data_IF_404215301711
#
_entry.id   IF_404215301711
#
_cell.length_a   1.000
_cell.length_b   1.000
_cell.length_c   1.000
_cell.angle_alpha   90.00
_cell.angle_beta   90.00
_cell.angle_gamma   90.00
#
_symmetry.space_group_name_H-M   'P 1'
#
loop_
_entity.id
_entity.type
_entity.pdbx_description
1 polymer ?
#
# COMPACT_ATOMS: atom_id res chain seq x y z
N UNK A 1 -102.28 9.13 -62.99
CA UNK A 1 -100.62 10.12 -63.06
C UNK A 1 -100.64 9.43 -61.18
N UNK A 2 -100.00 8.37 -61.46
CA UNK A 2 -99.03 8.14 -59.90
C UNK A 2 -98.03 9.05 -60.07
N UNK A 3 -98.08 9.68 -58.43
CA UNK A 3 -97.06 10.33 -58.05
C UNK A 3 -95.98 9.66 -57.18
N UNK A 4 -94.77 9.24 -57.63
CA UNK A 4 -93.67 8.43 -56.72
C UNK A 4 -93.30 9.08 -55.97
N UNK A 5 -92.93 8.43 -54.25
CA UNK A 5 -92.02 9.49 -53.36
C UNK A 5 -90.59 9.63 -54.14
N UNK A 6 -90.00 9.97 -53.34
CA UNK A 6 -89.03 10.63 -53.23
C UNK A 6 -88.09 9.57 -53.00
N UNK A 7 -86.57 9.63 -53.65
CA UNK A 7 -86.00 8.43 -52.41
C UNK A 7 -85.33 8.78 -51.03
N UNK A 8 -85.07 8.03 -50.10
CA UNK A 8 -84.25 8.23 -49.30
C UNK A 8 -83.32 8.67 -49.06
N UNK A 9 -82.81 9.94 -48.22
CA UNK A 9 -81.35 10.46 -48.33
C UNK A 9 -80.75 9.72 -47.57
N UNK A 10 -79.46 9.07 -47.63
CA UNK A 10 -78.73 8.84 -47.01
C UNK A 10 -77.45 9.56 -46.53
N UNK A 11 -77.82 9.25 -44.90
CA UNK A 11 -77.04 10.26 -43.99
C UNK A 11 -75.75 9.42 -43.91
N UNK A 12 -74.32 10.00 -44.03
CA UNK A 12 -73.13 9.94 -44.03
C UNK A 12 -72.63 9.08 -42.54
N UNK A 13 -72.16 7.91 -42.26
CA UNK A 13 -71.73 7.37 -40.91
C UNK A 13 -70.93 8.80 -40.36
N UNK A 14 -71.61 8.85 -38.94
CA UNK A 14 -70.51 9.63 -38.32
C UNK A 14 -69.46 9.02 -38.00
N UNK A 15 -68.06 9.52 -38.22
CA UNK A 15 -66.82 9.48 -38.16
C UNK A 15 -66.20 8.48 -36.62
N UNK A 16 -66.02 7.92 -36.21
CA UNK A 16 -65.37 7.38 -34.82
C UNK A 16 -64.85 8.23 -34.36
N UNK A 17 -65.44 8.60 -32.55
CA UNK A 17 -64.13 9.64 -31.68
C UNK A 17 -63.03 9.22 -32.05
N UNK A 18 -62.31 10.38 -31.86
CA UNK A 18 -61.00 9.68 -31.47
C UNK A 18 -60.40 9.27 -29.97
N UNK A 19 -59.46 8.05 -30.22
CA UNK A 19 -59.12 7.27 -28.89
C UNK A 19 -58.37 8.55 -27.59
N UNK A 20 -58.91 8.33 -26.73
CA UNK A 20 -58.91 8.84 -25.62
C UNK A 20 -57.32 9.18 -25.29
N UNK A 21 -56.90 10.10 -24.97
CA UNK A 21 -55.28 10.17 -24.77
C UNK A 21 -54.95 8.70 -23.74
N UNK A 22 -53.44 8.77 -23.50
CA UNK A 22 -53.07 7.17 -22.87
C UNK A 22 -52.78 8.12 -21.09
N UNK A 23 -53.66 7.34 -20.20
CA UNK A 23 -53.45 8.24 -18.50
C UNK A 23 -52.10 7.74 -18.68
N UNK A 24 -51.71 8.79 -18.02
CA UNK A 24 -50.20 9.21 -17.51
C UNK A 24 -50.30 8.15 -16.27
N UNK A 25 -49.61 7.23 -15.63
CA UNK A 25 -49.66 6.72 -14.86
C UNK A 25 -48.45 7.56 -13.85
N UNK A 26 -48.82 8.02 -13.00
CA UNK A 26 -48.17 8.71 -11.88
C UNK A 26 -47.48 7.61 -10.94
N UNK A 27 -46.10 7.54 -11.49
CA UNK A 27 -44.89 6.79 -10.86
C UNK A 27 -45.38 7.79 -9.52
N UNK A 28 -45.56 7.09 -7.99
CA UNK A 28 -45.45 7.10 -6.94
C UNK A 28 -43.27 7.55 -6.69
N UNK A 29 -43.02 8.42 -5.90
CA UNK A 29 -42.01 8.90 -5.67
C UNK A 29 -40.89 7.58 -5.27
N UNK A 30 -39.90 7.28 -5.56
CA UNK A 30 -39.07 6.66 -4.77
C UNK A 30 -39.17 6.71 -3.16
N UNK A 31 -39.81 5.31 -2.71
CA UNK A 31 -39.64 5.62 -1.35
C UNK A 31 -37.91 5.24 -0.77
N UNK A 32 -37.74 6.61 -0.45
CA UNK A 32 -36.14 6.31 -0.24
C UNK A 32 -36.18 5.63 1.36
N UNK A 33 -35.55 4.47 1.33
CA UNK A 33 -35.56 3.48 2.43
C UNK A 33 -34.54 4.50 3.79
N UNK A 34 -35.45 4.35 4.76
CA UNK A 34 -34.11 5.10 6.03
C UNK A 34 -33.34 4.71 5.52
N UNK A 35 -31.97 5.61 5.66
CA UNK A 35 -30.72 5.39 5.61
C UNK A 35 -30.65 3.91 6.97
N UNK A 36 -29.73 3.27 6.92
CA UNK A 36 -29.39 2.05 8.06
C UNK A 36 -29.05 3.05 9.33
N UNK A 37 -29.45 2.61 10.58
CA UNK A 37 -28.66 4.04 11.63
C UNK A 37 -27.36 3.57 11.15
N UNK A 38 -26.34 4.86 11.82
CA UNK A 38 -25.23 4.84 11.65
C UNK A 38 -24.50 4.00 12.64
N UNK A 39 -23.51 3.42 12.01
CA UNK A 39 -22.94 1.90 13.05
C UNK A 39 -22.13 2.83 14.06
N UNK A 40 -22.84 2.15 15.84
CA UNK A 40 -22.30 2.69 16.40
C UNK A 40 -20.70 3.18 16.84
N UNK A 41 -20.51 4.51 17.40
CA UNK A 41 -19.03 4.44 17.38
C UNK A 41 -18.73 3.39 18.12
N UNK A 42 -17.32 3.60 17.35
CA UNK A 42 -16.18 2.48 17.68
C UNK A 42 -15.38 2.51 19.13
N UNK A 43 -15.32 1.61 19.67
CA UNK A 43 -15.01 2.15 21.34
C UNK A 43 -13.90 2.96 21.01
N UNK A 44 -13.75 3.81 21.92
CA UNK A 44 -12.97 5.11 22.44
C UNK A 44 -11.01 4.25 22.18
N UNK A 45 -11.03 3.62 21.41
CA UNK A 45 -9.53 3.18 21.55
C UNK A 45 -8.53 4.11 21.61
N UNK A 46 -7.33 4.04 22.48
CA UNK A 46 -6.52 4.72 22.38
C UNK A 46 -5.98 5.03 20.97
N UNK A 47 -5.97 6.26 21.00
CA UNK A 47 -5.84 7.02 20.06
C UNK A 47 -4.65 6.52 18.89
N UNK A 48 -3.21 6.32 19.73
CA UNK A 48 -1.77 6.04 19.25
C UNK A 48 -1.63 4.27 18.86
N UNK A 49 -0.21 3.98 18.64
CA UNK A 49 -0.01 2.62 18.62
C UNK A 49 0.24 2.38 19.99
N UNK A 50 0.10 1.01 20.44
CA UNK A 50 0.76 0.79 21.87
C UNK A 50 2.29 0.06 21.38
N UNK A 51 2.92 -0.48 20.67
CA UNK A 51 3.99 -1.10 20.25
C UNK A 51 4.37 -0.69 18.73
N UNK A 52 5.97 -0.48 18.77
CA UNK A 52 6.82 -0.38 17.86
C UNK A 52 5.62 -0.13 16.12
N UNK A 53 6.18 0.91 15.64
CA UNK A 53 5.65 1.32 14.01
C UNK A 53 6.50 0.47 13.00
N UNK A 54 6.10 -0.25 12.45
CA UNK A 54 6.83 -1.21 11.39
C UNK A 54 7.19 -0.80 10.02
N UNK A 55 5.95 0.02 9.58
CA UNK A 55 5.69 0.31 8.35
C UNK A 55 4.75 1.32 8.13
N UNK A 56 5.49 2.35 7.25
CA UNK A 56 4.38 3.61 7.15
C UNK A 56 4.23 3.72 5.18
N UNK A 57 2.72 3.88 4.56
CA UNK A 57 2.77 4.12 3.43
C UNK A 57 1.82 5.78 3.69
N UNK A 58 2.26 6.73 2.54
CA UNK A 58 1.45 7.78 2.51
C UNK A 58 0.52 7.41 1.34
N UNK A 59 -0.80 7.61 1.47
CA UNK A 59 -1.65 7.77 0.48
C UNK A 59 -1.21 8.65 -1.23
N UNK A 60 -1.78 8.15 -2.23
CA UNK A 60 -1.18 8.28 -3.65
C UNK A 60 -1.70 10.24 -3.25
N UNK A 61 -2.67 10.50 -3.05
CA UNK A 61 -3.35 12.01 -2.65
C UNK A 61 -2.63 13.04 -1.90
N UNK A 62 -1.69 12.21 -1.37
CA UNK A 62 -0.59 13.04 0.23
C UNK A 62 -1.90 13.18 1.28
N UNK A 63 -2.79 13.25 1.59
CA UNK A 63 -3.83 13.79 2.55
C UNK A 63 -3.35 12.30 3.77
N UNK A 64 -3.37 11.22 3.43
CA UNK A 64 -3.46 10.23 4.55
C UNK A 64 -2.05 9.75 4.46
N UNK A 65 -2.26 8.74 5.54
CA UNK A 65 -0.95 8.23 6.06
C UNK A 65 -1.56 6.39 6.80
N UNK A 66 -1.00 5.20 6.10
CA UNK A 66 -1.48 4.19 6.67
C UNK A 66 -0.29 3.35 7.42
N UNK A 67 0.41 2.73 8.70
CA UNK A 67 0.59 2.46 9.99
C UNK A 67 0.34 1.34 10.05
N UNK A 68 1.37 0.42 9.61
CA UNK A 68 1.21 -1.01 10.31
C UNK A 68 2.37 -1.55 11.76
N UNK A 69 1.36 -1.90 13.10
CA UNK A 69 2.71 -1.84 14.34
C UNK A 69 2.56 -3.79 14.76
N UNK A 70 3.65 -3.78 15.76
CA UNK A 70 3.67 -4.76 15.93
C UNK A 70 2.65 -5.34 17.25
N UNK A 71 2.00 -4.17 17.15
CA UNK A 71 0.76 -4.25 18.51
C UNK A 71 -0.78 -4.83 17.75
N UNK A 72 -0.55 -5.29 16.59
CA UNK A 72 -1.02 -5.72 15.70
C UNK A 72 -2.26 -5.27 14.34
N UNK A 73 -2.35 -3.74 14.83
CA UNK A 73 -2.91 -3.01 14.29
C UNK A 73 -2.62 -2.50 13.29
N UNK A 74 -3.10 -1.77 12.25
CA UNK A 74 -3.28 -1.18 11.10
C UNK A 74 -3.97 0.37 10.86
N UNK A 75 -3.28 1.33 11.23
CA UNK A 75 -4.06 2.23 11.44
C UNK A 75 -3.87 3.49 10.38
N UNK A 76 -5.13 4.27 9.84
CA UNK A 76 -5.14 5.46 9.02
C UNK A 76 -5.51 6.92 9.67
N UNK A 77 -4.87 7.51 9.02
CA UNK A 77 -4.38 9.04 9.90
C UNK A 77 -4.65 10.09 8.83
N UNK A 78 -4.98 11.02 9.38
CA UNK A 78 -5.18 12.62 8.47
C UNK A 78 -3.66 13.01 8.92
N UNK A 79 -3.34 13.51 8.03
CA UNK A 79 -1.81 14.21 8.14
C UNK A 79 -2.01 15.90 8.49
N UNK A 80 -3.21 16.81 7.99
CA UNK A 80 -3.95 17.98 7.88
C UNK A 80 -3.80 18.26 9.35
N UNK A 81 -4.99 17.10 9.70
CA UNK A 81 -5.56 17.27 11.20
C UNK A 81 -4.95 16.55 11.98
N UNK A 82 -4.11 15.77 12.13
CA UNK A 82 -3.01 15.43 12.83
C UNK A 82 -3.82 14.36 13.60
N UNK A 83 -4.92 13.68 13.29
CA UNK A 83 -5.27 12.78 14.02
C UNK A 83 -5.80 11.09 13.05
N UNK A 84 -6.44 10.45 13.86
CA UNK A 84 -6.62 8.94 13.48
C UNK A 84 -7.47 9.34 13.06
N UNK A 85 -8.35 8.85 11.88
CA UNK A 85 -9.35 8.35 11.26
C UNK A 85 -9.98 7.38 11.79
N UNK A 86 -9.30 6.19 11.92
CA UNK A 86 -9.25 4.84 12.25
C UNK A 86 -8.66 3.50 12.45
N UNK A 87 -8.86 3.09 13.10
CA UNK A 87 -8.20 1.38 13.13
C UNK A 87 -8.46 0.64 12.06
N UNK A 88 -8.03 0.90 11.08
CA UNK A 88 -8.35 -0.18 9.78
C UNK A 88 -8.57 -1.63 9.41
N UNK A 89 -7.85 -2.25 10.38
CA UNK A 89 -7.83 -3.58 10.75
C UNK A 89 -6.89 -4.56 11.92
N UNK A 90 -7.12 -5.19 12.19
CA UNK A 90 -6.32 -6.48 13.27
C UNK A 90 -6.17 -7.41 12.64
N UNK A 91 -4.79 -7.86 12.91
CA UNK A 91 -3.87 -8.99 12.14
C UNK A 91 -3.78 -9.95 13.44
N UNK A 92 -4.07 -11.67 13.44
CA UNK A 92 -4.01 -12.19 14.65
C UNK A 92 -2.59 -12.33 15.30
N UNK A 93 -1.40 -11.48 14.63
CA UNK A 93 -0.43 -11.74 15.11
C UNK A 93 0.53 -10.09 14.42
N UNK A 94 1.68 -10.11 14.79
CA UNK A 94 2.07 -8.90 14.26
C UNK A 94 1.74 -8.22 12.85
N UNK A 95 1.10 -7.19 12.79
CA UNK A 95 1.09 -6.42 11.31
C UNK A 95 2.22 -5.82 10.72
N UNK A 96 2.55 -6.45 9.65
CA UNK A 96 3.90 -6.04 9.16
C UNK A 96 4.27 -5.03 8.22
N UNK A 97 2.97 -4.88 7.03
CA UNK A 97 3.17 -4.30 5.98
C UNK A 97 1.95 -3.68 5.51
N UNK A 98 1.30 -2.21 5.20
CA UNK A 98 0.08 -1.79 5.02
C UNK A 98 0.30 -0.72 3.50
N UNK A 99 -0.47 -0.91 2.56
CA UNK A 99 -0.09 -0.63 1.15
C UNK A 99 -1.62 -0.41 0.81
N UNK A 100 -1.75 1.31 0.56
CA UNK A 100 -2.70 1.50 -0.27
C UNK A 100 -2.43 0.89 -1.85
N UNK A 101 -3.99 0.27 -2.02
CA UNK A 101 -4.07 0.08 -3.40
C UNK A 101 -4.21 1.30 -4.63
N UNK A 102 -4.01 1.24 -5.91
CA UNK A 102 -3.65 2.17 -6.85
C UNK A 102 -5.18 2.66 -7.01
N UNK A 103 -6.33 2.17 -7.13
CA UNK A 103 -7.66 2.26 -6.94
C UNK A 103 -8.26 3.32 -5.98
N UNK A 104 -6.98 3.66 -4.80
CA UNK A 104 -7.27 5.09 -3.80
C UNK A 104 -8.13 4.82 -2.87
N UNK A 105 -9.23 3.04 -2.88
CA UNK A 105 -10.06 3.09 -2.06
C UNK A 105 -10.37 1.90 -1.04
N UNK A 106 -9.28 1.18 -1.48
CA UNK A 106 -8.37 -0.08 -0.84
C UNK A 106 -7.25 -0.14 -0.34
N UNK A 107 -6.77 -1.12 1.01
CA UNK A 107 -5.47 -1.28 1.14
C UNK A 107 -5.51 -2.53 1.32
N UNK A 108 -4.09 -2.90 1.14
CA UNK A 108 -3.85 -4.81 1.21
C UNK A 108 -2.94 -4.00 2.94
N UNK A 109 -2.96 -5.39 3.73
CA UNK A 109 -2.02 -5.42 4.41
C UNK A 109 -1.89 -6.82 5.03
N UNK A 110 -0.45 -6.75 5.40
CA UNK A 110 -0.20 -8.04 5.94
C UNK A 110 0.20 -8.26 6.59
N UNK A 111 0.51 -9.70 7.49
CA UNK A 111 1.15 -10.15 9.31
C UNK A 111 1.74 -11.19 9.18
N UNK A 112 2.75 -11.32 10.27
CA UNK A 112 3.10 -12.78 11.14
C UNK A 112 2.14 -14.10 10.81
N UNK A 113 0.61 -13.53 10.78
CA UNK A 113 -0.41 -14.89 11.13
C UNK A 113 -0.46 -15.11 9.54
N UNK A 114 0.80 -14.54 8.22
CA UNK A 114 0.48 -15.05 7.12
C UNK A 114 -0.77 -14.92 6.13
N UNK A 115 -1.37 -14.05 6.50
CA UNK A 115 -3.01 -13.50 6.33
C UNK A 115 -1.97 -12.01 5.40
N UNK A 116 -3.11 -12.19 4.00
CA UNK A 116 -2.71 -11.01 2.77
C UNK A 116 -4.26 -9.96 3.08
N UNK A 117 -4.91 -9.10 3.85
CA UNK A 117 -6.06 -8.87 3.97
C UNK A 117 -6.15 -7.16 3.14
N UNK A 118 -7.03 -7.52 2.05
CA UNK A 118 -7.80 -6.35 1.52
C UNK A 118 -8.96 -5.61 2.42
N UNK A 119 -9.10 -4.56 2.16
CA UNK A 119 -9.70 -3.99 3.27
C UNK A 119 -10.30 -2.82 2.56
N UNK A 120 -10.99 -1.96 2.44
CA UNK A 120 -11.95 -1.01 1.85
C UNK A 120 -11.61 -0.01 3.11
N UNK A 121 -11.12 1.34 2.58
CA UNK A 121 -10.12 2.50 3.01
C UNK A 121 -11.42 3.51 4.24
N UNK A 122 -12.65 3.14 3.51
CA UNK A 122 -13.74 4.13 4.01
C UNK A 122 -14.52 3.52 5.49
N UNK A 123 -14.13 2.46 5.63
CA UNK A 123 -14.58 1.71 7.09
C UNK A 123 -14.07 0.39 7.24
N UNK A 124 -13.03 0.30 7.22
CA UNK A 124 -11.97 -0.63 7.66
C UNK A 124 -12.81 -2.66 6.99
N UNK A 125 -13.75 -2.53 6.09
CA UNK A 125 -14.53 -3.53 5.83
C UNK A 125 -13.68 -4.62 5.21
N UNK A 126 -13.61 -6.34 4.90
CA UNK A 126 -12.77 -6.88 4.41
C UNK A 126 -13.32 -7.60 3.62
N UNK A 127 -12.45 -7.11 2.25
CA UNK A 127 -13.20 -7.18 0.87
C UNK A 127 -12.78 -8.36 0.21
N UNK A 128 -11.35 -9.42 0.46
CA UNK A 128 -10.60 -10.28 0.77
C UNK A 128 -9.75 -10.26 1.22
N UNK A 129 -9.37 -12.04 1.58
CA UNK A 129 -8.39 -12.40 2.37
C UNK A 129 -7.42 -13.55 1.26
N UNK A 130 -6.53 -12.84 1.72
CA UNK A 130 -5.54 -14.22 0.38
C UNK A 130 -4.71 -15.10 2.11
N UNK A 131 -4.43 -16.22 2.02
CA UNK A 131 -4.14 -17.36 2.86
C UNK A 131 -2.70 -17.50 1.97
N UNK A 132 -1.47 -17.23 2.65
CA UNK A 132 0.05 -17.95 1.56
C UNK A 132 -0.24 -19.55 2.26
N UNK A 133 -1.07 -19.97 2.10
CA UNK A 133 -1.45 -22.21 2.49
C UNK A 133 0.05 -22.34 3.55
N UNK A 134 0.15 -21.71 4.67
CA UNK A 134 1.37 -22.49 5.55
C UNK A 134 2.96 -22.31 5.17
N UNK A 135 2.85 -20.65 4.12
CA UNK A 135 4.40 -20.58 3.93
C UNK A 135 4.95 -19.65 5.02
N UNK A 136 4.08 -19.45 6.27
CA UNK A 136 4.68 -18.54 7.48
C UNK A 136 3.97 -17.23 7.51
N UNK A 137 5.05 -16.66 8.24
CA UNK A 137 4.65 -15.36 8.20
C UNK A 137 4.97 -14.18 6.88
N UNK A 138 3.82 -12.96 6.70
CA UNK A 138 4.26 -12.29 5.45
C UNK A 138 5.12 -11.01 5.74
N UNK A 139 6.47 -11.49 5.71
CA UNK A 139 7.55 -10.48 6.05
C UNK A 139 6.95 -8.87 5.17
N UNK A 140 7.07 -8.96 3.93
CA UNK A 140 7.25 -7.17 3.43
C UNK A 140 6.05 -7.73 1.81
N UNK A 141 5.39 -6.71 1.96
CA UNK A 141 4.11 -6.75 0.61
C UNK A 141 4.28 -5.79 -0.43
N UNK A 142 4.48 -6.01 -1.79
CA UNK A 142 4.33 -4.74 -2.97
C UNK A 142 3.31 -4.99 -3.59
N UNK A 143 2.49 -4.53 -4.67
CA UNK A 143 1.94 -3.84 -5.10
C UNK A 143 2.59 -3.30 -6.42
N UNK A 144 2.27 -4.00 -7.89
CA UNK A 144 2.59 -3.53 -8.97
C UNK A 144 1.83 -2.14 -9.08
N UNK A 145 2.45 -0.89 -10.21
CA UNK A 145 1.47 -0.01 -10.23
C UNK A 145 0.26 -0.13 -11.38
N UNK A 146 -0.23 -1.18 -11.84
CA UNK A 146 -1.55 -1.41 -12.54
C UNK A 146 -2.60 -1.85 -11.41
N UNK A 147 -2.32 -2.06 -10.06
CA UNK A 147 -3.13 -2.49 -8.92
C UNK A 147 -3.35 -3.81 -9.37
N UNK A 148 -2.93 -5.00 -10.26
CA UNK A 148 -3.13 -6.32 -10.86
C UNK A 148 -2.71 -7.24 -10.13
N UNK A 149 -1.36 -7.10 -9.50
CA UNK A 149 -0.55 -8.12 -8.45
C UNK A 149 -0.23 -7.70 -7.58
N UNK A 150 0.39 -8.65 -6.50
CA UNK A 150 0.61 -8.03 -5.30
C UNK A 150 1.77 -9.26 -5.34
N UNK A 151 2.94 -9.28 -4.73
CA UNK A 151 4.14 -9.65 -4.18
C UNK A 151 4.59 -9.43 -2.92
N UNK A 152 4.29 -10.86 -2.39
CA UNK A 152 4.64 -11.21 -1.07
C UNK A 152 6.07 -12.03 -0.57
N UNK A 153 6.94 -11.49 0.17
CA UNK A 153 8.04 -12.12 1.43
C UNK A 153 7.56 -12.86 2.44
N UNK A 154 8.01 -14.07 2.47
CA UNK A 154 7.39 -15.39 3.69
C UNK A 154 8.40 -15.72 4.68
N UNK A 155 8.42 -15.75 5.95
CA UNK A 155 9.61 -16.66 6.78
C UNK A 155 10.21 -17.65 6.62
N UNK A 156 9.43 -18.27 5.32
CA UNK A 156 10.12 -19.70 4.71
C UNK A 156 10.78 -19.55 3.63
N UNK A 157 11.08 -18.35 3.13
CA UNK A 157 11.96 -17.89 1.50
C UNK A 157 11.37 -18.46 0.98
N UNK A 158 9.78 -18.12 0.73
CA UNK A 158 9.33 -18.06 -0.57
C UNK A 158 8.84 -16.89 -0.82
N UNK A 159 8.41 -16.87 -2.02
CA UNK A 159 7.89 -15.57 -2.87
C UNK A 159 6.81 -15.75 -3.44
N UNK A 160 5.46 -15.23 -3.44
CA UNK A 160 4.48 -15.31 -3.68
C UNK A 160 3.70 -13.76 -4.75
N UNK A 161 3.43 -14.60 -5.98
CA UNK A 161 2.86 -13.38 -6.47
C UNK A 161 1.10 -13.96 -6.94
N UNK A 162 0.67 -12.86 -6.16
CA UNK A 162 -0.95 -13.28 -6.61
C UNK A 162 -1.65 -12.14 -7.52
N UNK A 163 -2.53 -12.59 -7.97
CA UNK A 163 -3.34 -12.27 -9.03
C UNK A 163 -4.78 -11.93 -8.19
N UNK A 164 -4.61 -10.30 -8.01
CA UNK A 164 -5.79 -9.51 -7.12
C UNK A 164 -7.19 -9.68 -7.49
N UNK A 165 -7.30 -9.77 -8.99
CA UNK A 165 -8.48 -9.55 -9.75
C UNK A 165 -9.36 -11.55 -9.22
N UNK A 166 -8.42 -12.32 -8.99
CA UNK A 166 -9.34 -13.44 -9.14
C UNK A 166 -8.81 -14.10 -7.86
N UNK A 167 -8.23 -12.89 -6.47
CA UNK A 167 -8.13 -13.41 -5.38
C UNK A 167 -7.40 -15.01 -5.52
N UNK A 168 -6.18 -15.05 -6.11
CA UNK A 168 -5.52 -16.39 -5.94
C UNK A 168 -4.26 -16.43 -6.25
N UNK A 169 -3.43 -16.82 -6.02
CA UNK A 169 -1.91 -17.29 -6.36
C UNK A 169 -1.64 -17.41 -7.64
N UNK A 170 -0.92 -16.30 -8.23
CA UNK A 170 -0.21 -16.73 -9.89
C UNK A 170 0.81 -17.58 -9.70
N UNK A 171 1.81 -17.23 -9.11
CA UNK A 171 2.86 -17.84 -8.88
C UNK A 171 3.59 -18.46 -7.61
N UNK A 172 4.00 -19.26 -7.32
CA UNK A 172 4.74 -19.71 -5.61
C UNK A 172 5.98 -19.88 -5.90
N UNK A 173 7.11 -19.06 -5.76
CA UNK A 173 8.44 -18.61 -6.59
C UNK A 173 9.28 -19.07 -5.00
N UNK A 174 9.85 -20.55 -4.93
CA UNK A 174 10.98 -20.82 -3.84
C UNK A 174 12.06 -21.03 -4.37
N UNK A 175 13.31 -20.63 -3.46
CA UNK A 175 14.37 -20.30 -3.86
C UNK A 175 15.41 -19.38 -2.99
N UNK A 176 15.02 -18.61 -2.12
CA UNK A 176 15.88 -17.58 -1.17
C UNK A 176 15.69 -18.64 0.10
N UNK A 177 16.98 -19.48 0.04
CA UNK A 177 17.04 -20.28 1.58
C UNK A 177 16.22 -20.20 2.85
N UNK A 178 16.01 -18.84 3.38
CA UNK A 178 15.94 -18.23 4.13
C UNK A 178 14.73 -17.38 3.61
N UNK A 179 14.30 -16.74 5.19
CA UNK A 179 13.08 -15.57 5.09
C UNK A 179 14.20 -13.86 4.39
N UNK A 180 12.21 -14.03 3.46
CA UNK A 180 12.46 -12.95 1.91
C UNK A 180 11.94 -11.86 3.14
N UNK A 181 12.97 -10.72 3.47
CA UNK A 181 12.80 -9.47 4.70
C UNK A 181 12.43 -8.57 3.53
N UNK A 182 12.92 -8.23 2.36
CA UNK A 182 12.33 -7.08 1.29
C UNK A 182 11.95 -8.12 0.15
N UNK A 183 11.06 -6.99 -0.16
CA UNK A 183 10.60 -7.17 -1.55
C UNK A 183 9.88 -6.07 -2.41
N UNK A 184 10.23 -5.66 -3.61
CA UNK A 184 9.83 -4.25 -4.39
C UNK A 184 9.45 -4.93 -5.64
N UNK A 185 8.55 -3.96 -6.42
CA UNK A 185 7.55 -4.22 -8.06
C UNK A 185 8.60 -2.75 -8.77
N UNK A 186 8.95 -3.54 -10.10
CA UNK A 186 9.44 -2.50 -10.97
C UNK A 186 8.17 -1.49 -11.29
N UNK A 187 8.68 -0.62 -11.55
CA UNK A 187 7.47 1.09 -12.17
C UNK A 187 6.67 0.13 -13.65
N UNK A 188 7.34 -0.34 -14.17
CA UNK A 188 6.65 -1.18 -15.80
C UNK A 188 5.53 -2.09 -14.94
N UNK A 189 5.59 -2.72 -13.69
CA UNK A 189 4.64 -3.38 -13.62
C UNK A 189 5.39 -5.56 -13.46
N UNK A 190 6.40 -5.31 -14.58
CA UNK A 190 7.04 -6.39 -15.31
C UNK A 190 7.80 -7.31 -14.05
N UNK A 191 8.77 -6.80 -13.37
CA UNK A 191 9.65 -7.18 -12.62
C UNK A 191 9.16 -7.04 -11.15
N UNK A 192 9.93 -8.15 -10.39
CA UNK A 192 10.07 -7.71 -9.28
C UNK A 192 10.94 -8.29 -8.23
N UNK A 193 12.05 -7.76 -7.14
CA UNK A 193 12.47 -8.22 -6.83
C UNK A 193 12.39 -9.16 -5.28
N UNK A 194 13.16 -9.95 -4.71
CA UNK A 194 13.20 -10.52 -3.55
C UNK A 194 14.64 -10.23 -2.93
N UNK A 195 14.67 -10.14 -1.88
CA UNK A 195 15.49 -9.86 -0.39
C UNK A 195 15.90 -10.84 0.66
N UNK A 196 16.62 -11.48 1.09
CA UNK A 196 16.71 -13.01 2.07
C UNK A 196 17.56 -12.18 2.96
N UNK A 197 17.09 -12.31 3.99
CA UNK A 197 18.02 -12.62 5.47
C UNK A 197 19.58 -12.99 5.23
N UNK A 198 19.84 -13.94 4.42
CA UNK A 198 21.24 -14.35 3.90
C UNK A 198 22.12 -13.71 3.24
N UNK A 199 21.29 -12.55 2.36
CA UNK A 199 21.82 -11.36 1.46
C UNK A 199 21.94 -11.65 0.44
N UNK A 200 21.31 -12.59 0.09
CA UNK A 200 20.75 -13.16 -1.17
C UNK A 200 19.60 -12.13 -2.29
N UNK A 201 19.72 -11.40 -3.63
CA UNK A 201 18.95 -10.67 -4.24
C UNK A 201 18.30 -11.44 -5.18
N UNK A 202 17.54 -11.82 -5.54
CA UNK A 202 17.09 -12.45 -6.84
C UNK A 202 15.78 -11.68 -7.49
N UNK A 203 15.99 -11.55 -8.70
CA UNK A 203 14.85 -10.57 -9.43
C UNK A 203 13.77 -11.43 -10.59
N UNK A 204 12.53 -11.66 -10.65
CA UNK A 204 11.74 -12.32 -11.11
C UNK A 204 10.96 -11.69 -11.73
N UNK A 205 10.34 -11.99 -12.97
CA UNK A 205 9.28 -12.18 -14.08
C UNK A 205 8.06 -12.60 -13.35
N UNK A 206 7.07 -10.97 -13.45
CA UNK A 206 5.97 -11.27 -12.55
C UNK A 206 5.03 -12.46 -13.25
N UNK A 207 5.17 -12.04 -14.58
CA UNK A 207 4.11 -12.62 -15.58
C UNK A 207 4.62 -14.37 -15.63
N UNK A 208 5.28 -14.89 -15.94
CA UNK A 208 6.33 -16.13 -16.10
C UNK A 208 6.64 -16.76 -14.60
N UNK A 209 6.53 -16.18 -13.58
CA UNK A 209 7.23 -16.34 -12.51
C UNK A 209 8.91 -16.85 -12.05
N UNK A 210 9.11 -16.84 -13.46
CA UNK A 210 10.78 -17.19 -13.68
C UNK A 210 11.62 -15.94 -12.48
N UNK A 211 12.83 -16.45 -12.43
CA UNK A 211 13.69 -15.84 -12.04
C UNK A 211 14.85 -15.66 -13.08
N UNK A 212 15.01 -14.43 -13.60
CA UNK A 212 15.70 -13.51 -14.24
C UNK A 212 17.14 -13.78 -13.55
N UNK A 213 17.30 -13.28 -12.72
CA UNK A 213 18.66 -12.81 -11.92
C UNK A 213 18.92 -13.35 -10.42
N UNK A 214 20.05 -13.50 -10.45
CA UNK A 214 20.29 -13.97 -8.57
C UNK A 214 21.87 -13.48 -8.53
N UNK A 215 21.91 -12.70 -7.17
CA UNK A 215 23.54 -12.59 -6.68
C UNK A 215 23.77 -12.02 -5.49
N UNK A 216 24.52 -12.37 -4.93
CA UNK A 216 24.59 -11.82 -3.28
C UNK A 216 24.78 -10.24 -3.39
N UNK A 217 24.14 -9.53 -2.67
CA UNK A 217 24.21 -8.09 -2.55
C UNK A 217 24.88 -7.80 -2.16
N UNK A 218 24.47 -8.36 -0.60
CA UNK A 218 24.99 -7.98 0.72
C UNK A 218 25.46 -9.27 1.87
N UNK A 219 26.27 -8.78 2.60
CA UNK A 219 27.22 -9.16 3.86
C UNK A 219 26.35 -10.19 4.78
N UNK A 220 25.55 -9.19 5.08
CA UNK A 220 24.47 -9.45 5.51
C UNK A 220 22.55 -9.57 5.16
N UNK A 221 21.41 -9.59 5.99
CA UNK A 221 20.45 -9.58 5.28
C UNK A 221 19.74 -8.39 4.71
N UNK A 222 19.14 -8.67 3.58
CA UNK A 222 18.53 -7.24 3.10
C UNK A 222 16.77 -7.09 3.27
N UNK A 223 16.53 -5.52 3.84
CA UNK A 223 15.63 -5.66 4.84
C UNK A 223 14.84 -4.31 3.87
N UNK A 224 15.10 -3.41 3.09
CA UNK A 224 14.74 -3.06 2.87
C UNK A 224 15.14 -2.75 1.03
N UNK A 225 14.21 -2.58 -0.04
CA UNK A 225 14.44 -2.44 -1.37
C UNK A 225 13.33 -1.24 -1.89
N UNK A 226 13.80 -1.26 -3.03
CA UNK A 226 13.00 0.16 -3.79
C UNK A 226 13.40 0.10 -5.29
N UNK A 227 12.91 0.21 -6.42
CA UNK A 227 13.07 0.37 -7.34
C UNK A 227 13.27 1.95 -7.65
N UNK A 228 14.23 2.27 -8.55
CA UNK A 228 14.08 3.90 -9.16
C UNK A 228 12.88 4.01 -10.03
N UNK A 229 12.34 4.87 -10.07
CA UNK A 229 11.50 5.72 -11.23
C UNK A 229 11.61 5.27 -12.61
N UNK A 230 12.53 5.13 -12.96
CA UNK A 230 13.49 4.77 -14.29
C UNK A 230 13.28 3.27 -15.01
N UNK A 231 12.99 2.57 -13.71
CA UNK A 231 13.51 1.10 -13.57
C UNK A 231 14.63 0.44 -13.92
N UNK A 232 15.51 1.37 -13.89
CA UNK A 232 17.08 0.64 -14.58
C UNK A 232 17.62 0.30 -13.15
N UNK A 233 17.28 0.84 -12.04
CA UNK A 233 18.36 0.78 -10.70
C UNK A 233 17.30 -0.06 -10.10
N UNK A 234 18.02 -0.52 -8.77
CA UNK A 234 17.60 -1.00 -7.47
C UNK A 234 17.94 -0.21 -6.65
N UNK A 235 17.59 0.45 -5.55
CA UNK A 235 17.98 0.36 -4.21
C UNK A 235 17.93 -1.01 -2.87
N UNK A 236 18.57 -1.17 -2.12
CA UNK A 236 18.99 -1.91 -1.02
C UNK A 236 19.63 -1.69 0.16
N UNK A 237 18.79 -1.60 1.05
CA UNK A 237 19.39 -1.61 2.68
C UNK A 237 19.56 -3.04 3.87
N UNK A 238 20.53 -2.79 4.15
CA UNK A 238 20.59 -4.12 4.86
C UNK A 238 21.29 -4.04 6.33
N UNK A 239 21.77 -5.57 6.55
CA UNK A 239 22.07 -5.69 8.13
C UNK A 239 24.06 -5.65 8.00
N UNK A 240 24.12 -5.39 7.10
CA UNK A 240 25.49 -5.14 6.58
C UNK A 240 25.84 -3.87 7.51
N UNK A 241 24.72 -2.56 7.73
CA UNK A 241 25.06 -1.17 7.57
C UNK A 241 25.30 -1.01 6.41
N UNK A 242 25.05 -0.36 5.15
CA UNK A 242 24.97 0.04 3.78
C UNK A 242 24.02 -0.10 3.23
N UNK A 243 24.02 0.72 2.25
CA UNK A 243 22.52 1.23 1.13
C UNK A 243 23.62 0.97 -0.03
N UNK A 244 22.61 -0.06 -0.87
CA UNK A 244 23.36 0.12 -2.28
C UNK A 244 22.40 0.52 -3.33
N UNK A 245 23.21 0.79 -4.30
CA UNK A 245 22.20 1.33 -5.75
C UNK A 245 22.66 0.27 -6.66
N UNK A 246 22.24 -0.75 -7.15
CA UNK A 246 22.03 -1.69 -8.24
C UNK A 246 21.99 -1.45 -9.58
N UNK A 247 22.94 -1.12 -10.53
CA UNK A 247 22.04 -1.00 -12.02
C UNK A 247 21.88 -2.45 -12.27
N UNK A 248 20.56 -2.30 -13.30
CA UNK A 248 20.19 -3.67 -13.43
C UNK A 248 20.33 -4.34 -14.80
N UNK A 249 21.21 -3.30 -15.57
CA UNK A 249 21.12 -4.02 -16.74
C UNK A 249 22.19 -4.80 -16.37
N UNK A 250 23.66 -4.02 -16.08
CA UNK A 250 24.83 -4.95 -15.57
C UNK A 250 25.09 -5.65 -14.86
N UNK A 251 24.04 -5.50 -13.71
CA UNK A 251 24.13 -6.29 -12.03
C UNK A 251 24.96 -5.95 -11.33
N UNK A 252 25.69 -5.08 -11.57
CA UNK A 252 26.89 -4.21 -10.61
C UNK A 252 26.26 -3.25 -9.76
N UNK A 253 27.05 -3.02 -8.61
CA UNK A 253 26.80 -2.42 -7.53
C UNK A 253 27.38 -0.91 -8.08
N UNK A 254 26.80 0.38 -8.54
CA UNK A 254 26.62 1.25 -9.20
C UNK A 254 26.92 2.33 -7.94
N UNK A 255 26.65 2.22 -7.14
CA UNK A 255 26.99 3.11 -5.87
C UNK A 255 26.51 2.41 -4.35
N UNK A 256 27.18 3.33 -3.09
CA UNK A 256 27.23 2.78 -2.25
C UNK A 256 26.73 3.69 -1.36
N UNK A 257 25.76 3.79 -0.12
CA UNK A 257 25.97 5.06 0.98
C UNK A 257 26.26 4.00 2.25
N UNK A 258 27.17 4.91 2.64
CA UNK A 258 27.87 4.40 4.23
C UNK A 258 27.74 5.63 5.47
N UNK A 259 27.22 5.23 6.29
CA UNK A 259 27.11 6.05 7.85
C UNK A 259 26.30 5.57 8.61
N UNK A 260 25.22 4.66 8.64
CA UNK A 260 24.43 3.84 9.09
C UNK A 260 25.43 3.17 10.48
N UNK A 261 24.74 3.17 11.83
CA UNK A 261 25.76 2.20 12.16
C UNK A 261 25.01 0.73 12.94
N UNK A 262 23.64 0.94 12.16
CA UNK A 262 22.67 -0.77 12.61
C UNK A 262 22.19 -0.63 11.82
N UNK A 263 21.38 -2.13 11.46
CA UNK A 263 20.78 -2.54 10.38
C UNK A 263 19.98 -1.67 9.40
N UNK A 264 19.66 -1.43 8.28
CA UNK A 264 19.33 -0.52 7.57
C UNK A 264 17.53 -0.85 7.47
N UNK A 265 16.55 -0.82 7.48
CA UNK A 265 15.40 -1.58 7.91
C UNK A 265 14.86 -1.32 6.70
N UNK A 266 14.43 0.19 6.31
CA UNK A 266 13.45 0.98 5.82
C UNK A 266 13.98 1.67 4.63
N UNK A 267 13.63 1.75 3.48
CA UNK A 267 13.72 2.89 2.56
C UNK A 267 12.87 3.49 1.41
N UNK A 268 12.66 4.93 1.37
CA UNK A 268 12.07 5.14 0.38
C UNK A 268 12.71 6.21 -0.38
N UNK A 269 12.20 6.44 -1.47
CA UNK A 269 12.89 7.10 -2.77
C UNK A 269 11.62 8.80 -2.98
N UNK A 270 12.01 9.40 -3.12
CA UNK A 270 11.44 11.03 -3.34
C UNK A 270 10.76 11.04 -4.43
N UNK A 271 9.79 11.48 -4.49
CA UNK A 271 8.72 11.14 -6.31
C UNK A 271 9.81 11.95 -7.53
N UNK A 272 10.54 12.87 -7.20
CA UNK A 272 11.56 13.13 -8.32
C UNK A 272 12.48 12.18 -8.84
N UNK A 273 12.99 10.92 -7.50
CA UNK A 273 13.75 9.93 -7.86
C UNK A 273 15.15 10.78 -7.46
N UNK A 274 15.17 11.67 -7.04
CA UNK A 274 16.91 12.53 -6.37
C UNK A 274 17.17 12.22 -5.10
N UNK A 275 16.07 12.13 -3.92
CA UNK A 275 16.57 11.83 -2.77
C UNK A 275 15.88 9.81 -2.36
N UNK A 276 16.79 10.01 -1.07
CA UNK A 276 16.21 8.50 -0.53
C UNK A 276 16.49 8.77 0.77
N UNK A 277 15.28 8.32 1.14
CA UNK A 277 15.85 8.41 3.01
C UNK A 277 15.62 6.77 3.74
N UNK A 278 16.33 6.27 4.65
CA UNK A 278 16.83 5.34 5.23
C UNK A 278 16.39 5.57 6.92
N UNK A 279 16.26 4.02 7.02
CA UNK A 279 15.57 4.15 9.05
C UNK A 279 16.17 3.17 9.10
N UNK A 280 17.04 3.16 10.16
CA UNK A 280 18.23 2.20 11.16
C UNK A 280 17.78 1.86 12.53
N UNK A 281 18.25 0.71 12.57
CA UNK A 281 18.57 0.21 14.22
C UNK A 281 19.21 1.03 15.49
N UNK A 282 20.23 2.14 14.31
CA UNK A 282 21.28 2.93 15.22
C UNK A 282 20.30 4.25 15.52
N UNK A 283 18.75 4.13 15.51
CA UNK A 283 17.91 5.30 15.84
C UNK A 283 17.71 6.68 15.29
N UNK A 284 18.34 6.24 13.78
CA UNK A 284 18.39 7.62 12.78
C UNK A 284 17.99 7.01 11.51
N UNK A 285 17.27 8.45 11.41
CA UNK A 285 16.93 8.03 9.66
C UNK A 285 18.15 8.94 8.62
N UNK A 286 18.03 8.63 7.75
CA UNK A 286 19.35 9.48 7.23
C UNK A 286 18.53 9.87 5.53
N UNK A 287 18.89 11.41 5.01
CA UNK A 287 18.22 11.53 3.43
C UNK A 287 19.83 11.63 3.04
N UNK A 288 19.67 11.11 1.72
CA UNK A 288 20.75 10.54 0.77
C UNK A 288 20.23 11.89 -0.29
N UNK A 289 21.63 12.02 -1.01
CA UNK A 289 21.47 12.76 -2.51
C UNK A 289 21.73 11.16 -3.76
N UNK A 290 21.23 11.16 -4.07
CA UNK A 290 21.22 9.91 -4.85
C UNK A 290 21.99 9.40 -6.20
N UNK A 291 21.95 11.17 -6.63
CA UNK A 291 23.27 11.59 -7.75
C UNK A 291 24.99 11.58 -7.06
N UNK A 292 25.09 11.79 -6.00
CA UNK A 292 26.08 12.14 -5.26
C UNK A 292 26.78 11.05 -4.33
N UNK A 293 25.75 10.29 -4.06
CA UNK A 293 25.63 9.04 -2.67
C UNK A 293 25.86 10.20 -1.50
N UNK A 294 26.08 11.09 -1.32
CA UNK A 294 26.20 12.17 0.24
C UNK A 294 25.16 12.17 0.76
N UNK A 295 25.54 12.02 2.19
CA UNK A 295 24.51 12.57 3.56
C UNK A 295 23.80 13.78 3.34
N UNK A 296 22.81 14.36 2.99
CA UNK A 296 21.95 15.37 3.20
C UNK A 296 22.04 15.45 4.38
N UNK A 297 21.07 14.90 5.40
CA UNK A 297 20.70 15.25 6.48
C UNK A 297 20.44 14.19 7.48
N UNK A 298 20.56 13.86 8.84
CA UNK A 298 20.30 12.58 9.62
C UNK A 298 19.43 13.52 10.49
N UNK A 299 18.23 12.44 10.92
CA UNK A 299 17.38 12.75 12.44
C UNK A 299 17.70 11.83 12.95
N UNK A 300 18.01 12.11 14.77
CA UNK A 300 17.36 11.12 15.35
C UNK A 300 16.75 11.59 16.48
N UNK A 301 16.03 9.95 16.14
CA UNK A 301 15.06 9.60 17.12
C UNK A 301 15.23 10.13 18.38
N UNK A 302 16.36 9.95 19.24
CA UNK A 302 16.66 9.62 20.52
C UNK A 302 16.11 8.45 21.44
N UNK A 303 14.98 7.73 21.03
CA UNK A 303 14.17 7.03 21.25
C UNK A 303 14.05 5.77 20.96
N UNK A 304 14.93 4.96 20.16
CA UNK A 304 15.43 3.98 19.80
C UNK A 304 15.63 3.70 18.14
N UNK A 305 14.93 2.29 17.84
CA UNK A 305 15.37 2.16 16.47
C UNK A 305 14.61 2.69 15.66
N UNK A 306 14.66 3.53 14.40
CA UNK A 306 13.62 3.73 13.43
C UNK A 306 13.64 2.51 12.02
N UNK A 307 12.08 1.92 11.99
CA UNK A 307 11.87 0.75 11.46
C UNK A 307 11.36 1.31 10.03
N UNK A 308 10.42 2.73 9.72
CA UNK A 308 9.46 2.48 8.61
C UNK A 308 9.99 4.12 8.55
N UNK A 309 10.17 4.56 7.17
CA UNK A 309 10.03 5.79 6.86
C UNK A 309 9.34 6.02 5.54
N UNK A 310 9.30 7.11 4.75
CA UNK A 310 8.16 8.08 4.10
C UNK A 310 8.77 8.86 3.43
N UNK A 311 8.21 9.69 1.91
CA UNK A 311 8.25 10.79 2.15
C UNK A 311 6.68 11.13 2.01
N UNK A 312 6.56 12.64 1.97
CA UNK A 312 5.32 13.59 2.06
C UNK A 312 5.34 13.93 0.87
N UNK A 313 3.77 14.55 -0.20
CA UNK A 313 3.95 15.01 -0.91
C UNK A 313 4.99 16.27 -1.29
N UNK A 314 4.80 16.54 0.24
CA UNK A 314 5.86 18.30 0.25
C UNK A 314 7.24 17.73 0.33
N UNK A 315 7.52 16.52 0.32
CA UNK A 315 9.16 16.22 0.49
C UNK A 315 9.73 16.17 1.73
N UNK A 316 8.77 16.51 3.03
CA UNK A 316 9.02 16.34 4.56
C UNK A 316 8.94 14.62 4.55
N UNK A 317 10.30 13.98 5.54
CA UNK A 317 10.31 12.93 6.16
C UNK A 317 9.29 12.40 7.34
N UNK A 318 8.79 11.32 6.69
CA UNK A 318 8.17 10.59 7.88
C UNK A 318 8.77 9.61 8.56
N UNK A 319 9.11 9.13 9.94
CA UNK A 319 9.50 8.18 10.87
C UNK A 319 8.88 7.60 11.25
N UNK A 320 8.43 6.16 11.38
CA UNK A 320 7.94 5.40 12.66
C UNK A 320 9.08 4.59 13.59
N UNK A 321 9.11 4.43 14.54
CA UNK A 321 10.16 3.63 14.98
C UNK A 321 9.26 2.67 16.57
N UNK A 322 10.33 2.24 17.35
CA UNK A 322 10.18 1.70 18.72
C UNK A 322 9.69 2.68 19.60
N UNK A 323 9.53 3.77 19.51
CA UNK A 323 8.96 4.70 20.93
C UNK A 323 7.36 4.73 20.22
N UNK A 324 6.61 4.19 19.53
CA UNK A 324 4.96 4.21 18.84
C UNK A 324 4.57 5.46 18.63
N UNK A 325 5.46 6.29 17.75
CA UNK A 325 5.16 7.61 17.42
C UNK A 325 5.50 7.72 15.67
N UNK A 326 4.73 8.44 15.08
CA UNK A 326 4.45 9.04 13.72
C UNK A 326 5.45 10.39 14.20
N UNK A 327 6.14 10.45 13.37
CA UNK A 327 7.51 12.13 13.32
C UNK A 327 7.57 12.63 11.66
N UNK A 328 7.38 14.14 11.91
CA UNK A 328 7.42 14.46 11.06
C UNK A 328 8.63 15.54 11.01
N UNK A 329 9.84 15.19 9.67
CA UNK A 329 10.92 16.01 10.06
C UNK A 329 11.00 17.24 8.81
N UNK A 330 11.61 18.22 9.03
CA UNK A 330 11.65 19.02 7.60
C UNK A 330 13.12 18.67 6.86
N UNK A 331 12.64 18.24 5.41
CA UNK A 331 13.93 17.82 4.79
C UNK A 331 14.93 18.85 4.65
N UNK A 332 15.18 19.66 5.08
CA UNK A 332 16.29 20.50 5.59
C UNK A 332 17.50 20.56 6.99
N UNK A 333 16.81 19.31 7.29
CA UNK A 333 17.02 18.60 9.02
C UNK A 333 16.85 19.83 9.97
N UNK A 334 16.82 19.42 11.14
CA UNK A 334 16.58 19.94 12.60
C UNK A 334 15.68 18.78 13.20
N UNK A 335 14.51 19.23 14.17
CA UNK A 335 14.08 18.77 15.15
C UNK A 335 12.56 18.43 14.42
N UNK A 336 12.22 17.19 15.02
CA UNK A 336 11.33 16.64 14.54
C UNK A 336 9.77 16.94 15.32
N UNK A 337 8.40 17.09 14.75
CA UNK A 337 7.09 17.31 14.94
C UNK A 337 6.34 15.92 15.29
N UNK A 338 6.16 15.61 16.68
CA UNK A 338 5.55 13.77 16.51
C UNK A 338 4.58 14.67 15.98
N UNK A 339 3.95 13.88 15.41
CA UNK A 339 2.42 13.89 14.56
C UNK A 339 1.57 13.07 15.18
N UNK A 340 1.81 12.16 15.35
CA UNK A 340 0.97 11.06 16.47
C UNK A 340 1.72 10.13 16.86
N UNK A 341 1.27 10.92 18.39
CA UNK A 341 2.10 10.02 19.87
C UNK A 341 1.14 8.47 19.49
N UNK A 342 1.83 7.43 20.28
CA UNK A 342 1.76 5.97 20.90
C UNK A 342 0.85 6.36 22.01
N UNK A 343 -0.27 5.48 22.31
CA UNK A 343 -1.18 5.12 23.19
C UNK A 343 -0.42 5.51 24.57
N UNK A 344 -0.85 5.81 25.48
CA UNK A 344 -0.48 5.96 26.82
C UNK A 344 -0.99 4.47 27.56
N UNK A 345 0.29 4.67 28.44
CA UNK A 345 0.88 3.32 28.80
C UNK A 345 -0.68 3.14 30.22
#
# INVERSE_FOLDING_TARGET
ALVHPPPPTLVPPTAPAPPAPPEVAVIPPPIVAPLPPAPPPLPTQPEGHRDSVVWLAVAPDGHSIMSASTDHTIKLWDIAAKQLIRTLGVHKDMARTALFMPDGVSALTAGDDGEIVQRKLSDGAVLHVFSSGGNGGVRKLAISPDGKHAISGHDRGNVIVWDLKKGAVLHAMSGNGWSVSAVAVAPDGRQALSGSIDGTLKLWDIESGKQLRSWHGHERGTYGAAFTADGHHLVTGSGDYTIKLWDLDSGREARRFEGHEGTVYALALSADGQRLVSGSLDGTARLWDMDTGNQIAMFDSRTGPIYAVAFTADGTVLTGGNDRTIRDWPAAGGDSIVLFAGAPE
#
